data_IF_274551870323
#
_entry.id   IF_274551870323
#
_cell.length_a   1.000
_cell.length_b   1.000
_cell.length_c   1.000
_cell.angle_alpha   90.00
_cell.angle_beta   90.00
_cell.angle_gamma   90.00
#
_symmetry.space_group_name_H-M   'P 1'
#
loop_
_entity.id
_entity.type
_entity.pdbx_description
1 polymer ?
#
# COMPACT_ATOMS: atom_id res chain seq x y z
N UNK A 1 -10.44 5.24 17.98
CA UNK A 1 -9.31 5.87 18.78
C UNK A 1 -7.64 5.00 18.22
N UNK A 2 -7.45 5.55 17.16
CA UNK A 2 -5.68 4.95 16.74
C UNK A 2 -4.62 5.50 17.68
N UNK A 3 -4.20 4.05 18.25
CA UNK A 3 -2.91 4.71 19.02
C UNK A 3 -1.83 4.64 18.20
N UNK A 4 -1.50 6.76 17.98
CA UNK A 4 -0.42 6.89 17.40
C UNK A 4 0.79 6.16 17.71
N UNK A 5 2.01 5.01 17.62
CA UNK A 5 3.04 4.63 18.47
C UNK A 5 3.86 4.98 17.79
N UNK A 6 4.57 6.21 18.12
CA UNK A 6 5.95 6.80 17.95
C UNK A 6 7.24 6.12 18.56
N UNK A 7 8.27 5.74 18.32
CA UNK A 7 9.09 4.90 18.37
C UNK A 7 10.22 5.96 17.94
N UNK A 8 11.57 6.01 19.15
CA UNK A 8 12.49 7.06 18.94
C UNK A 8 13.61 5.99 18.27
N UNK A 9 14.43 6.07 17.36
CA UNK A 9 15.68 4.99 16.92
C UNK A 9 16.41 5.62 17.08
N UNK A 10 18.04 5.26 16.37
CA UNK A 10 19.23 5.75 16.65
C UNK A 10 19.70 6.56 15.33
N UNK A 11 20.60 7.40 15.67
CA UNK A 11 20.70 8.51 14.84
C UNK A 11 19.50 9.72 14.88
N UNK A 12 18.46 10.05 15.99
CA UNK A 12 17.98 11.23 15.47
C UNK A 12 16.98 10.68 14.83
N UNK A 13 16.28 9.14 14.44
CA UNK A 13 15.51 9.04 13.68
C UNK A 13 14.20 8.47 14.46
N UNK A 14 12.61 9.28 14.12
CA UNK A 14 11.81 8.93 14.91
C UNK A 14 10.78 7.91 13.85
N UNK A 15 10.22 6.63 14.27
CA UNK A 15 9.06 5.97 13.40
C UNK A 15 7.61 6.53 13.99
N UNK A 16 6.83 6.39 12.83
CA UNK A 16 5.49 6.67 13.29
C UNK A 16 4.67 5.76 12.39
N UNK A 17 4.09 4.88 13.41
CA UNK A 17 3.18 3.97 12.75
C UNK A 17 1.72 4.53 12.63
N UNK A 18 1.52 3.70 11.27
CA UNK A 18 -0.48 4.23 11.41
C UNK A 18 -1.12 3.13 10.27
N UNK A 19 -2.09 3.25 10.11
CA UNK A 19 -3.28 2.20 9.72
C UNK A 19 -3.51 2.37 8.39
N UNK A 20 -3.41 1.42 7.63
CA UNK A 20 -4.07 1.35 6.24
C UNK A 20 -5.15 0.98 6.49
N UNK A 21 -6.25 1.65 4.72
CA UNK A 21 -7.46 0.56 5.19
C UNK A 21 -7.85 -0.81 5.11
N UNK A 22 -6.74 -1.86 4.34
CA UNK A 22 -6.77 -3.07 5.19
C UNK A 22 -6.24 -3.38 5.90
N UNK A 23 -5.80 -2.84 7.03
CA UNK A 23 -5.48 -3.11 8.69
C UNK A 23 -3.81 -3.22 8.67
N UNK A 24 -3.37 -3.59 7.35
CA UNK A 24 -2.07 -3.31 7.58
C UNK A 24 -1.54 -1.79 7.98
N UNK A 25 -0.04 -1.82 8.87
CA UNK A 25 0.48 -0.76 9.41
C UNK A 25 1.83 -0.20 8.27
N UNK A 26 1.31 1.14 7.89
CA UNK A 26 3.09 1.87 7.34
C UNK A 26 3.45 2.48 8.37
N UNK A 27 4.69 2.25 8.10
CA UNK A 27 5.75 2.78 9.16
C UNK A 27 6.34 3.81 8.40
N UNK A 28 6.74 5.23 9.02
CA UNK A 28 7.36 6.59 8.37
C UNK A 28 8.69 6.21 9.56
N UNK A 29 9.28 6.96 8.71
CA UNK A 29 11.12 7.58 9.22
C UNK A 29 11.21 8.43 8.91
N UNK A 30 11.34 9.65 9.78
CA UNK A 30 11.54 11.19 9.73
C UNK A 30 12.91 11.22 10.73
N UNK A 31 14.28 12.05 10.27
CA UNK A 31 15.03 12.58 10.98
C UNK A 31 14.50 14.13 11.51
N UNK A 32 13.66 14.48 11.32
CA UNK A 32 13.04 15.58 11.35
C UNK A 32 11.51 15.70 12.16
N UNK A 33 11.15 16.18 12.47
CA UNK A 33 9.45 16.20 13.19
C UNK A 33 8.63 16.35 12.00
N UNK A 34 8.20 15.43 11.65
CA UNK A 34 7.06 15.49 10.49
C UNK A 34 6.11 15.05 10.45
N UNK A 35 5.05 15.98 9.99
CA UNK A 35 3.45 15.48 10.31
C UNK A 35 3.12 14.60 9.32
N UNK A 36 2.35 13.35 9.93
CA UNK A 36 2.17 12.50 9.09
C UNK A 36 0.97 12.26 8.93
N UNK A 37 -0.28 13.18 9.19
CA UNK A 37 -1.60 12.95 9.63
C UNK A 37 -2.66 12.32 8.39
N UNK A 38 -2.19 12.60 7.13
CA UNK A 38 -3.06 11.63 6.03
C UNK A 38 -3.19 10.57 6.76
N UNK A 39 -4.66 10.07 6.35
CA UNK A 39 -5.71 8.94 6.45
C UNK A 39 -5.89 8.33 4.95
N UNK A 40 -5.94 7.13 5.23
CA UNK A 40 -6.30 5.81 4.39
C UNK A 40 -7.46 6.02 4.15
N UNK A 41 -8.18 6.98 3.01
CA UNK A 41 -10.03 6.84 2.80
C UNK A 41 -10.33 5.62 1.83
N UNK A 42 -9.07 4.98 1.42
CA UNK A 42 -9.70 3.86 0.32
C UNK A 42 -10.68 2.81 0.89
N UNK A 43 -11.63 2.13 0.59
CA UNK A 43 -12.37 1.59 0.46
C UNK A 43 -12.21 -0.02 0.72
N UNK A 44 -11.93 -0.57 2.16
CA UNK A 44 -11.68 -1.98 2.33
C UNK A 44 -11.91 -3.27 0.94
N UNK A 45 -11.20 -3.52 0.10
CA UNK A 45 -11.08 -4.55 -1.09
C UNK A 45 -11.06 -5.79 -0.32
N UNK A 46 -11.70 -6.68 -0.56
CA UNK A 46 -11.50 -8.28 -1.14
C UNK A 46 -10.56 -8.54 -2.09
N UNK A 47 -9.26 -9.40 -1.11
CA UNK A 47 -8.64 -10.32 -1.68
C UNK A 47 -8.83 -10.29 -3.30
N UNK A 48 -8.27 -9.58 -4.22
CA UNK A 48 -8.83 -10.00 -5.79
C UNK A 48 -8.41 -11.72 -5.90
N UNK A 49 -8.72 -12.14 -6.88
CA UNK A 49 -8.55 -13.87 -7.45
C UNK A 49 -7.27 -13.75 -8.73
N UNK A 50 -6.95 -14.98 -8.99
CA UNK A 50 -6.16 -15.00 -9.55
C UNK A 50 -6.63 -13.94 -10.98
N UNK A 51 -4.67 -13.49 -11.43
CA UNK A 51 -4.62 -13.15 -12.97
C UNK A 51 -5.60 -14.39 -13.84
N UNK A 52 -5.09 -14.42 -15.47
CA UNK A 52 -5.46 -15.50 -15.89
C UNK A 52 -4.52 -15.05 -17.36
N UNK A 53 -4.16 -16.13 -18.10
CA UNK A 53 -3.42 -16.19 -19.35
C UNK A 53 -4.27 -16.15 -20.57
N UNK A 54 -4.17 -15.38 -21.28
CA UNK A 54 -5.32 -15.22 -22.82
C UNK A 54 -4.16 -15.35 -24.00
N UNK A 55 -4.21 -16.50 -24.53
CA UNK A 55 -3.82 -16.74 -26.26
C UNK A 55 -4.01 -15.57 -26.92
N UNK A 56 -3.31 -14.79 -27.61
CA UNK A 56 -3.22 -13.87 -28.95
C UNK A 56 -3.25 -14.74 -30.41
N UNK A 57 -3.79 -15.21 -30.83
CA UNK A 57 -3.55 -15.79 -32.00
C UNK A 57 -3.35 -15.17 -33.16
N UNK A 58 -2.90 -13.91 -33.36
CA UNK A 58 -2.65 -13.53 -34.59
C UNK A 58 -1.10 -13.25 -34.41
N UNK A 59 -0.55 -13.33 -32.82
CA UNK A 59 0.51 -12.80 -32.74
C UNK A 59 1.37 -14.19 -32.30
N UNK A 60 0.11 -15.34 -32.05
CA UNK A 60 0.87 -16.98 -31.22
C UNK A 60 1.21 -15.74 -29.48
N UNK A 61 1.15 -15.56 -29.05
CA UNK A 61 1.92 -14.65 -27.80
C UNK A 61 0.91 -14.98 -26.76
N UNK A 62 1.27 -15.76 -24.93
CA UNK A 62 0.71 -15.38 -24.08
C UNK A 62 0.33 -13.77 -23.38
N UNK A 63 -0.91 -13.62 -23.38
CA UNK A 63 -0.63 -12.24 -22.51
C UNK A 63 -1.69 -12.63 -21.03
N UNK A 64 -0.90 -11.85 -20.16
CA UNK A 64 -1.43 -12.01 -18.71
C UNK A 64 -2.58 -11.12 -18.40
N UNK A 65 -3.63 -11.10 -18.45
CA UNK A 65 -4.64 -10.55 -17.84
C UNK A 65 -4.91 -10.50 -16.29
N UNK A 66 -4.57 -9.30 -15.58
CA UNK A 66 -4.36 -9.01 -14.38
C UNK A 66 -5.26 -7.59 -14.28
N UNK A 67 -6.46 -7.48 -14.26
CA UNK A 67 -7.66 -6.13 -14.01
C UNK A 67 -7.33 -5.38 -12.31
N UNK A 68 -7.01 -6.40 -11.59
CA UNK A 68 -7.08 -6.06 -10.24
C UNK A 68 -5.90 -5.47 -10.24
N UNK A 69 -4.78 -5.41 -11.05
CA UNK A 69 -3.63 -4.05 -10.61
C UNK A 69 -3.66 -3.07 -10.71
N UNK A 70 -5.35 -2.53 -11.90
CA UNK A 70 -5.40 -0.78 -11.60
C UNK A 70 -6.27 -0.82 -10.42
N UNK A 71 -6.66 -1.28 -9.38
CA UNK A 71 -7.04 -1.06 -8.23
C UNK A 71 -5.98 -0.88 -6.91
N UNK A 72 -4.65 -0.88 -7.81
CA UNK A 72 -3.44 -1.01 -6.18
C UNK A 72 -3.43 0.44 -6.27
N UNK A 73 -3.03 0.82 -4.45
CA UNK A 73 -2.69 1.88 -4.00
C UNK A 73 -1.35 2.54 -4.55
N UNK A 74 -1.19 3.67 -5.43
CA UNK A 74 -0.35 4.57 -5.74
C UNK A 74 -0.14 5.32 -5.21
N UNK A 75 1.27 5.84 -4.95
CA UNK A 75 1.40 6.60 -3.57
C UNK A 75 0.88 6.68 -1.83
N UNK A 76 1.89 6.88 -0.74
CA UNK A 76 1.38 6.97 0.28
C UNK A 76 0.05 7.85 0.76
N UNK A 77 -0.72 7.04 1.70
CA UNK A 77 -1.48 8.47 1.79
C UNK A 77 -0.88 9.55 2.43
#
# INVERSE_FOLDING_TARGET
MSSENSISLSHGIVRKDRTLSDGRIISYYDSTETSRDALDTRPVEKRPGLGELRLDALTNEWVVMAAHRQTRAFLPP
#
